data_IF_246072904972
#
_entry.id   IF_246072904972
#
_cell.length_a   1.000
_cell.length_b   1.000
_cell.length_c   1.000
_cell.angle_alpha   90.00
_cell.angle_beta   90.00
_cell.angle_gamma   90.00
#
_symmetry.space_group_name_H-M   'P 1'
#
loop_
_entity.id
_entity.type
_entity.pdbx_description
1 polymer ?
#
# COMPACT_ATOMS: atom_id res chain seq x y z
N UNK A 1 14.46 -12.00 -11.25
CA UNK A 1 13.99 -12.53 -10.16
C UNK A 1 12.81 -12.59 -9.90
N UNK A 2 11.12 -13.50 -10.79
CA UNK A 2 9.80 -12.98 -10.51
C UNK A 2 9.29 -13.22 -8.72
N UNK A 3 9.21 -12.58 -8.32
CA UNK A 3 8.81 -12.61 -6.99
C UNK A 3 7.86 -13.88 -6.85
N UNK A 4 7.30 -14.46 -6.15
CA UNK A 4 7.45 -16.17 -5.28
C UNK A 4 6.06 -15.79 -5.48
N UNK A 5 5.21 -14.46 -4.76
CA UNK A 5 3.29 -14.21 -4.97
C UNK A 5 2.98 -13.66 -6.01
N UNK A 6 3.98 -13.14 -6.90
CA UNK A 6 3.52 -13.52 -8.46
C UNK A 6 3.41 -14.64 -8.98
N UNK A 7 4.76 -15.52 -8.91
CA UNK A 7 4.52 -16.63 -9.48
C UNK A 7 2.86 -17.80 -9.22
N UNK A 8 3.05 -17.49 -7.74
CA UNK A 8 1.57 -18.30 -7.25
C UNK A 8 0.29 -17.44 -7.96
N UNK A 9 0.36 -16.41 -7.91
CA UNK A 9 -0.90 -15.56 -8.33
C UNK A 9 -1.51 -15.85 -9.99
N UNK A 10 -0.17 -16.44 -10.82
CA UNK A 10 -0.54 -16.24 -11.91
C UNK A 10 -0.46 -18.23 -12.31
N UNK A 11 0.20 -19.05 -11.57
CA UNK A 11 -0.11 -20.17 -11.60
C UNK A 11 -1.21 -20.99 -11.10
N UNK A 12 -1.40 -20.60 -9.85
CA UNK A 12 -2.64 -21.32 -8.70
C UNK A 12 -3.68 -20.49 -9.08
N UNK A 13 -3.46 -19.17 -8.30
CA UNK A 13 -4.60 -17.83 -8.02
C UNK A 13 -5.47 -17.13 -9.19
N UNK A 14 -5.13 -17.51 -10.28
CA UNK A 14 -5.82 -16.96 -11.21
C UNK A 14 -6.48 -17.85 -12.08
N UNK A 15 -6.03 -19.20 -12.53
CA UNK A 15 -6.90 -20.27 -12.73
C UNK A 15 -7.95 -20.78 -11.50
N UNK A 16 -8.29 -20.88 -10.73
CA UNK A 16 -8.71 -20.91 -9.16
C UNK A 16 -9.66 -19.84 -9.47
N UNK A 17 -9.80 -18.58 -9.74
CA UNK A 17 -10.53 -17.98 -9.39
C UNK A 17 -11.40 -18.05 -10.96
N UNK A 18 -11.04 -18.29 -11.94
CA UNK A 18 -11.76 -18.36 -13.29
C UNK A 18 -12.65 -19.68 -12.79
N UNK A 19 -11.79 -20.80 -12.46
CA UNK A 19 -13.47 -21.90 -12.20
C UNK A 19 -14.64 -21.76 -10.79
N UNK A 20 -13.92 -21.05 -10.21
CA UNK A 20 -14.53 -21.05 -9.44
C UNK A 20 -15.91 -19.49 -9.55
N UNK A 21 -15.65 -18.67 -10.00
CA UNK A 21 -16.44 -17.35 -10.39
C UNK A 21 -16.96 -17.64 -12.27
N UNK A 22 -16.32 -19.25 -12.81
CA UNK A 22 -17.08 -19.33 -13.82
C UNK A 22 -16.82 -18.17 -15.29
N UNK A 23 -15.65 -17.52 -14.87
CA UNK A 23 -15.11 -16.66 -16.16
C UNK A 23 -14.59 -16.93 -17.42
N UNK A 24 -15.40 -16.94 -18.45
CA UNK A 24 -15.24 -16.71 -19.80
C UNK A 24 -13.61 -16.59 -20.37
N UNK A 25 -12.80 -15.62 -20.15
CA UNK A 25 -11.99 -15.41 -19.87
C UNK A 25 -10.86 -15.26 -18.67
N UNK A 26 -9.82 -15.85 -18.56
CA UNK A 26 -8.77 -15.41 -17.72
C UNK A 26 -8.21 -14.74 -16.74
N UNK A 27 -8.29 -13.29 -17.79
CA UNK A 27 -8.16 -11.91 -17.59
C UNK A 27 -9.05 -11.27 -17.20
N UNK A 28 -10.57 -11.88 -17.10
CA UNK A 28 -11.79 -11.50 -16.44
C UNK A 28 -11.95 -11.31 -15.13
N UNK A 29 -10.84 -12.14 -14.23
CA UNK A 29 -10.45 -12.36 -12.67
C UNK A 29 -9.98 -11.10 -12.30
N UNK A 30 -10.21 -10.97 -10.72
CA UNK A 30 -9.81 -9.75 -9.88
C UNK A 30 -8.24 -9.94 -10.07
N UNK A 31 -7.64 -8.89 -9.80
CA UNK A 31 -5.98 -8.50 -9.80
C UNK A 31 -5.48 -7.56 -9.23
N UNK A 32 -4.90 -7.35 -8.42
CA UNK A 32 -4.03 -6.02 -7.60
C UNK A 32 -3.54 -5.47 -8.70
N UNK A 33 -3.96 -4.26 -8.78
CA UNK A 33 -3.54 -3.26 -9.49
C UNK A 33 -2.15 -2.34 -8.99
N UNK A 34 -2.39 -1.78 -7.81
CA UNK A 34 -1.34 -1.11 -7.35
C UNK A 34 -1.36 -0.90 -5.90
N UNK A 35 -0.20 -1.31 -4.90
CA UNK A 35 -0.05 -0.83 -3.07
C UNK A 35 0.19 0.36 -3.32
N UNK A 36 -0.70 1.04 -2.58
CA UNK A 36 -0.30 2.45 -1.91
C UNK A 36 0.20 2.33 -0.56
N UNK A 37 1.40 2.84 -0.12
CA UNK A 37 1.37 3.40 1.28
C UNK A 37 1.47 4.75 1.69
N UNK A 38 1.30 4.98 2.14
CA UNK A 38 1.08 6.31 3.12
C UNK A 38 1.07 6.68 4.70
N UNK A 39 2.39 7.41 4.76
CA UNK A 39 2.73 8.10 5.85
C UNK A 39 2.26 9.41 6.10
N UNK A 40 1.30 9.84 6.92
CA UNK A 40 0.89 10.65 7.41
C UNK A 40 1.49 11.61 8.81
N UNK A 41 2.42 12.51 8.32
CA UNK A 41 3.02 13.57 9.46
C UNK A 41 2.50 14.68 9.98
N UNK A 42 1.49 14.99 9.79
CA UNK A 42 0.93 16.29 9.94
C UNK A 42 1.69 17.28 9.46
N UNK A 43 1.75 18.47 10.94
CA UNK A 43 2.37 18.97 11.31
C UNK A 43 3.92 18.91 11.16
N UNK A 44 4.77 17.60 11.33
CA UNK A 44 5.77 17.24 12.22
C UNK A 44 6.20 16.98 10.92
N UNK A 45 4.87 16.83 9.30
CA UNK A 45 5.86 16.99 7.91
C UNK A 45 6.99 18.33 7.63
N UNK A 46 6.45 19.32 8.18
CA UNK A 46 7.22 20.95 8.20
C UNK A 46 8.69 20.69 8.74
N UNK A 47 8.89 19.96 9.61
CA UNK A 47 10.12 19.79 9.88
C UNK A 47 11.28 18.64 9.15
N UNK A 48 11.73 19.32 8.71
CA UNK A 48 13.01 18.74 7.39
C UNK A 48 13.78 17.39 7.87
N UNK A 49 14.50 17.11 9.12
CA UNK A 49 14.84 16.29 9.44
C UNK A 49 13.97 15.10 9.86
N UNK A 50 13.01 15.01 10.36
CA UNK A 50 11.53 14.22 10.64
C UNK A 50 11.46 13.65 9.16
N UNK A 51 11.17 14.75 8.55
CA UNK A 51 10.43 14.04 7.04
C UNK A 51 11.46 13.44 6.56
N UNK A 52 12.88 13.65 6.49
CA UNK A 52 13.97 12.88 5.61
C UNK A 52 14.18 11.60 6.37
N UNK A 53 14.16 11.69 7.81
CA UNK A 53 14.13 10.26 8.40
C UNK A 53 13.35 9.47 8.05
N UNK A 54 11.98 9.56 7.77
CA UNK A 54 10.70 9.14 7.73
C UNK A 54 10.41 8.57 6.01
N UNK A 55 10.97 9.72 5.37
CA UNK A 55 11.39 9.29 3.92
C UNK A 55 12.58 7.93 3.49
N UNK A 56 13.89 7.99 4.67
CA UNK A 56 14.64 7.01 4.03
C UNK A 56 13.99 5.75 4.82
N UNK A 57 13.16 5.84 6.24
CA UNK A 57 12.66 4.30 6.37
C UNK A 57 11.84 4.20 5.67
N UNK A 58 10.53 4.80 4.71
CA UNK A 58 9.59 4.11 3.96
C UNK A 58 10.42 4.04 2.06
N UNK A 59 11.34 4.00 2.25
CA UNK A 59 12.72 3.94 1.18
C UNK A 59 13.27 2.27 0.97
N UNK A 60 13.67 2.50 2.53
CA UNK A 60 13.73 0.90 3.09
C UNK A 60 12.99 0.03 2.99
N UNK A 61 11.62 0.23 3.38
CA UNK A 61 10.76 -0.77 3.59
C UNK A 61 9.87 -1.05 1.94
N UNK A 62 10.25 0.04 1.53
CA UNK A 62 9.78 -0.15 -0.32
C UNK A 62 10.35 -0.51 -1.19
N UNK A 63 11.80 -0.33 -0.89
CA UNK A 63 12.61 -0.32 -1.83
C UNK A 63 12.60 0.94 -3.39
N UNK A 64 12.01 1.59 -2.03
CA UNK A 64 11.22 2.69 -3.73
C UNK A 64 11.17 4.23 -3.24
N UNK A 65 11.75 5.54 -3.85
CA UNK A 65 11.86 6.71 -2.86
C UNK A 65 10.47 6.99 -2.96
N UNK A 66 10.10 7.94 -2.01
CA UNK A 66 8.48 7.94 -0.90
C UNK A 66 8.66 9.38 -2.16
N UNK A 67 7.12 10.15 -2.43
CA UNK A 67 6.84 11.79 -2.82
C UNK A 67 6.08 12.11 -1.83
N UNK A 68 6.57 12.94 -2.20
CA UNK A 68 6.40 14.11 -0.41
C UNK A 68 4.81 14.56 -0.77
N UNK A 69 3.54 14.13 0.12
CA UNK A 69 2.20 15.00 -0.08
C UNK A 69 2.18 16.23 0.52
N UNK A 70 1.36 17.36 -0.26
CA UNK A 70 1.00 18.53 0.20
C UNK A 70 -0.22 18.79 0.89
N UNK A 71 -0.12 19.71 1.30
CA UNK A 71 -1.85 20.04 2.03
C UNK A 71 -2.83 21.03 0.90
N UNK A 72 -4.08 20.36 0.25
CA UNK A 72 -4.32 21.29 -0.78
C UNK A 72 -5.61 22.78 0.15
N UNK A 73 -5.54 22.82 1.42
CA UNK A 73 -6.38 23.58 1.45
C UNK A 73 -5.77 24.01 2.97
N UNK A 74 -5.92 25.39 3.32
CA UNK A 74 -5.71 25.81 4.27
C UNK A 74 -6.75 25.80 5.69
N UNK A 75 -6.20 24.98 6.53
CA UNK A 75 -7.21 24.96 8.08
C UNK A 75 -6.72 25.58 9.19
N UNK A 76 -7.03 26.77 9.56
CA UNK A 76 -6.83 27.40 10.63
C UNK A 76 -6.72 26.34 12.28
N UNK A 77 -7.76 25.98 12.29
CA UNK A 77 -7.90 24.76 13.39
C UNK A 77 -7.04 23.47 13.37
N UNK A 78 -6.20 23.12 12.41
CA UNK A 78 -5.45 22.08 12.49
C UNK A 78 -3.69 22.67 12.40
N UNK A 79 -3.65 24.39 12.03
CA UNK A 79 -2.78 25.05 11.63
C UNK A 79 -1.82 24.52 10.59
N UNK A 80 -2.53 23.85 9.04
CA UNK A 80 -2.02 23.90 7.90
C UNK A 80 -2.51 25.11 7.46
N UNK A 81 -1.21 24.96 6.34
CA UNK A 81 -1.70 26.29 5.08
C UNK A 81 -1.04 25.15 3.89
N UNK A 82 -1.89 25.68 2.78
CA UNK A 82 -2.02 25.28 2.06
C UNK A 82 -0.50 24.99 1.06
N UNK A 83 -0.13 24.33 0.50
CA UNK A 83 1.64 23.92 -0.27
C UNK A 83 2.14 23.29 0.60
N UNK A 84 2.31 23.24 2.03
CA UNK A 84 2.95 22.88 3.33
C UNK A 84 3.28 21.50 3.33
N UNK A 85 4.29 20.51 3.45
CA UNK A 85 4.48 19.19 3.79
C UNK A 85 3.03 18.50 4.57
N UNK A 86 2.62 17.58 4.13
CA UNK A 86 1.19 16.65 4.99
C UNK A 86 2.01 15.70 5.38
N UNK A 87 3.23 14.48 4.26
CA UNK A 87 3.40 13.08 5.10
C UNK A 87 3.96 12.62 3.67
N UNK A 88 4.24 11.70 3.57
CA UNK A 88 4.72 10.89 2.29
C UNK A 88 3.64 9.68 1.74
N UNK A 89 4.33 9.49 0.79
CA UNK A 89 3.35 7.94 -0.04
C UNK A 89 3.95 7.60 -0.97
N UNK A 90 3.95 6.15 -1.24
CA UNK A 90 4.64 5.50 -2.47
C UNK A 90 3.71 4.63 -3.19
N UNK A 91 3.48 4.46 -4.31
CA UNK A 91 3.33 3.64 -5.14
C UNK A 91 3.66 2.46 -5.94
N UNK A 92 3.41 1.34 -5.13
CA UNK A 92 4.06 0.03 -5.68
C UNK A 92 3.22 -0.75 -6.71
N UNK A 93 4.12 -1.24 -8.09
CA UNK A 93 3.52 -1.72 -9.02
C UNK A 93 3.84 -2.94 -9.22
N UNK A 94 3.45 -4.02 -10.00
CA UNK A 94 4.27 -5.00 -10.76
C UNK A 94 5.12 -5.90 -9.42
N UNK A 95 6.18 -6.10 -9.65
CA UNK A 95 7.11 -7.09 -8.81
C UNK A 95 7.23 -6.23 -7.57
N UNK A 96 7.36 -5.33 -7.50
CA UNK A 96 7.56 -4.28 -6.02
C UNK A 96 6.24 -4.41 -5.39
N UNK A 97 5.22 -4.61 -5.86
CA UNK A 97 4.06 -4.76 -5.35
C UNK A 97 3.71 -6.38 -4.78
N UNK A 98 4.28 -7.34 -5.52
CA UNK A 98 4.29 -8.86 -4.83
C UNK A 98 4.82 -8.71 -3.80
N UNK A 99 6.44 -8.14 -4.23
CA UNK A 99 7.44 -8.31 -2.71
C UNK A 99 6.98 -7.91 -1.67
N UNK A 100 6.34 -6.78 -1.54
CA UNK A 100 5.91 -6.14 -0.59
C UNK A 100 4.86 -6.50 0.18
N UNK A 101 3.97 -7.16 -0.62
CA UNK A 101 2.97 -8.58 -0.28
C UNK A 101 3.45 -9.20 0.05
N UNK A 102 3.53 -9.97 -0.16
CA UNK A 102 4.51 -10.95 0.50
C UNK A 102 5.19 -10.97 1.63
N UNK A 103 6.13 -9.77 2.48
CA UNK A 103 6.54 -9.46 3.39
C UNK A 103 5.68 -9.34 4.45
N UNK A 104 4.70 -8.50 3.57
CA UNK A 104 3.46 -7.94 4.70
C UNK A 104 2.96 -8.97 5.27
N UNK A 105 2.04 -10.32 4.40
CA UNK A 105 1.56 -11.07 4.82
C UNK A 105 2.15 -12.02 5.50
N UNK A 106 3.14 -12.61 5.51
CA UNK A 106 4.01 -13.73 5.91
C UNK A 106 5.10 -13.11 6.77
N UNK A 107 5.34 -12.01 7.09
CA UNK A 107 6.56 -11.36 7.82
C UNK A 107 5.61 -10.55 8.66
N UNK A 108 5.45 -9.22 8.73
CA UNK A 108 5.24 -8.68 8.92
C UNK A 108 3.74 -8.49 9.98
N UNK A 109 2.44 -9.29 9.20
CA UNK A 109 1.46 -9.14 9.96
C UNK A 109 1.33 -10.15 10.95
N UNK A 110 2.28 -12.01 10.77
CA UNK A 110 2.18 -12.37 12.25
C UNK A 110 3.01 -12.42 13.20
N UNK A 111 4.07 -10.80 12.98
CA UNK A 111 4.02 -10.30 14.38
C UNK A 111 3.70 -9.23 15.55
N UNK A 112 2.91 -8.73 14.79
CA UNK A 112 1.78 -7.87 15.61
C UNK A 112 1.81 -9.02 16.75
N UNK A 113 1.07 -8.27 17.95
CA UNK A 113 1.00 -8.84 18.98
C UNK A 113 -0.66 -8.58 19.13
N UNK A 114 -1.50 -9.54 19.82
CA UNK A 114 -3.13 -10.10 19.40
C UNK A 114 -3.99 -9.65 17.79
N UNK A 115 -2.69 -9.76 17.35
CA UNK A 115 -3.16 -10.01 15.22
C UNK A 115 -4.64 -10.56 15.34
N UNK A 116 -5.80 -10.13 15.42
CA UNK A 116 -7.40 -10.93 15.38
C UNK A 116 -7.55 -10.93 13.48
N UNK A 117 -6.80 -11.09 12.83
CA UNK A 117 -6.70 -10.57 11.23
C UNK A 117 -7.48 -9.42 10.95
N UNK A 118 -7.82 -9.38 9.50
CA UNK A 118 -8.19 -8.05 8.71
C UNK A 118 -9.86 -7.71 8.67
N UNK A 119 -10.13 -6.60 8.89
CA UNK A 119 -11.51 -6.59 8.70
C UNK A 119 -12.06 -6.38 7.22
N UNK A 120 -13.35 -7.06 6.94
CA UNK A 120 -13.82 -7.55 5.66
C UNK A 120 -14.85 -5.89 5.78
N UNK A 121 -14.92 -4.97 6.68
CA UNK A 121 -15.06 -3.74 6.29
C UNK A 121 -14.27 -2.65 5.40
N UNK A 122 -12.66 -3.04 5.15
CA UNK A 122 -12.13 -2.03 4.75
C UNK A 122 -12.40 -1.96 2.93
N UNK A 123 -13.05 -2.81 2.59
CA UNK A 123 -13.36 -2.58 1.09
C UNK A 123 -13.96 -1.31 1.00
N UNK A 124 -13.80 -1.33 -0.87
CA UNK A 124 -15.08 -0.05 -0.78
C UNK A 124 -15.97 -0.56 -2.19
N UNK A 125 -16.91 0.68 -3.01
CA UNK A 125 -17.50 -0.09 -4.13
C UNK A 125 -16.91 -0.71 -5.20
N UNK A 126 -15.58 0.30 -4.98
CA UNK A 126 -14.39 -0.17 -6.46
C UNK A 126 -13.20 -1.45 -6.43
N UNK A 127 -13.63 -2.46 -5.51
CA UNK A 127 -12.49 -3.30 -4.96
C UNK A 127 -11.25 -3.03 -4.23
N UNK A 128 -10.95 -1.45 -3.81
CA UNK A 128 -10.08 -0.99 -2.87
C UNK A 128 -10.17 -1.51 -1.38
N UNK A 129 -8.87 -1.79 -0.79
CA UNK A 129 -9.55 -2.61 0.65
C UNK A 129 -7.76 -1.12 1.45
N UNK A 130 -7.90 -1.17 1.92
CA UNK A 130 -7.99 0.06 3.31
C UNK A 130 -7.39 -0.29 4.30
N UNK A 131 -6.53 -0.39 5.62
CA UNK A 131 -6.16 -0.69 6.80
C UNK A 131 -5.50 -0.23 7.00
#
# INVERSE_FOLDING_TARGET
MNPRLKEIFYKEIQPALKNQFGFKNIYMGPRIVKVILNMGLGLDGNDSKILKSCEEDLAKITGQKPVITKFKKSVANFKTRKGSNSGLKVTLRKDKMYEFLDRLVNIALPRIKDFRGLSSNGFDKFGNYTF
#
